data_IF_114408853687
#
_entry.id   IF_114408853687
#
_cell.length_a   1.000
_cell.length_b   1.000
_cell.length_c   1.000
_cell.angle_alpha   90.00
_cell.angle_beta   90.00
_cell.angle_gamma   90.00
#
_symmetry.space_group_name_H-M   'P 1'
#
loop_
_entity.id
_entity.type
_entity.pdbx_description
1 polymer ?
#
# COMPACT_ATOMS: atom_id res chain seq x y z
N UNK A 1 10.89 -6.54 19.73
CA UNK A 1 9.88 -5.56 19.01
C UNK A 1 11.28 -4.67 18.23
N UNK A 2 11.88 -4.60 17.10
CA UNK A 2 12.58 -3.31 16.56
C UNK A 2 12.04 -2.56 15.94
N UNK A 3 12.48 -1.55 16.26
CA UNK A 3 12.82 -0.24 15.56
C UNK A 3 13.52 0.02 14.43
N UNK A 4 13.23 0.43 13.10
CA UNK A 4 14.12 0.13 12.18
C UNK A 4 14.03 2.17 11.48
N UNK A 5 15.51 2.49 11.27
CA UNK A 5 15.64 3.75 10.71
C UNK A 5 16.42 3.60 9.49
N UNK A 6 16.13 4.24 8.65
CA UNK A 6 16.86 4.47 7.58
C UNK A 6 16.69 5.87 7.43
N UNK A 7 18.70 6.34 6.50
CA UNK A 7 18.92 7.76 6.87
C UNK A 7 19.43 8.08 5.36
N UNK A 8 19.03 8.91 4.49
CA UNK A 8 19.47 9.30 3.58
C UNK A 8 20.07 7.79 2.65
N UNK A 9 19.04 6.83 2.26
CA UNK A 9 19.34 5.58 1.83
C UNK A 9 19.60 5.63 0.49
N UNK A 10 20.30 5.40 -0.34
CA UNK A 10 20.79 5.33 -1.86
C UNK A 10 21.29 3.81 -2.18
N UNK A 11 20.62 3.87 -3.34
CA UNK A 11 21.22 2.44 -4.15
C UNK A 11 21.34 2.38 -5.42
N UNK A 12 22.22 2.17 -6.22
CA UNK A 12 22.87 2.42 -7.45
C UNK A 12 22.81 0.61 -8.20
N UNK A 13 22.56 0.56 -9.39
CA UNK A 13 23.16 -0.65 -9.69
C UNK A 13 23.39 0.36 -11.44
N UNK A 14 25.18 0.13 -11.04
CA UNK A 14 25.50 0.70 -12.27
C UNK A 14 25.19 2.28 -12.57
N UNK A 15 24.46 2.51 -13.76
CA UNK A 15 23.81 3.80 -13.62
C UNK A 15 22.64 3.86 -13.20
N UNK A 16 22.02 3.00 -13.20
CA UNK A 16 20.98 3.51 -12.33
C UNK A 16 20.53 3.29 -10.84
N UNK A 17 19.81 4.25 -10.93
CA UNK A 17 19.75 4.62 -9.40
C UNK A 17 18.56 4.26 -8.59
N UNK A 18 17.89 3.25 -7.94
CA UNK A 18 17.08 2.00 -7.64
C UNK A 18 16.36 2.97 -6.40
N UNK A 19 17.12 3.83 -5.52
CA UNK A 19 16.85 4.60 -4.84
C UNK A 19 17.58 5.62 -4.61
N UNK A 20 16.35 6.74 -4.05
CA UNK A 20 17.39 8.41 -4.32
C UNK A 20 17.15 8.72 -3.14
N UNK A 21 17.77 8.64 -1.55
CA UNK A 21 18.23 8.96 -0.66
C UNK A 21 16.24 9.02 -0.02
N UNK A 22 16.86 7.71 0.97
CA UNK A 22 15.60 7.20 1.28
C UNK A 22 15.37 7.95 3.05
N UNK A 23 14.44 8.52 3.66
CA UNK A 23 14.47 9.33 5.20
C UNK A 23 13.75 8.34 5.55
N UNK A 24 13.53 7.05 6.44
CA UNK A 24 11.82 6.82 6.98
C UNK A 24 12.68 5.97 8.39
N UNK A 25 11.42 6.57 9.18
CA UNK A 25 11.69 5.69 10.74
C UNK A 25 10.06 5.12 10.68
N UNK A 26 10.72 3.58 11.01
CA UNK A 26 9.45 2.29 11.06
C UNK A 26 9.45 2.32 12.75
N UNK A 27 8.61 2.38 13.71
CA UNK A 27 8.24 1.74 15.13
C UNK A 27 8.20 0.62 14.89
N UNK A 28 8.59 0.24 16.15
CA UNK A 28 8.78 -1.08 16.93
C UNK A 28 7.30 -1.74 17.01
N UNK A 29 7.19 -2.74 16.37
CA UNK A 29 5.94 -3.57 16.60
C UNK A 29 4.70 -3.03 15.22
N UNK A 30 4.93 -2.20 14.85
CA UNK A 30 4.01 -1.49 13.59
C UNK A 30 4.32 -3.02 12.30
N UNK A 31 2.82 -2.55 11.98
CA UNK A 31 2.69 -3.36 10.52
C UNK A 31 2.88 -2.05 9.64
N UNK A 32 4.23 -2.47 9.01
CA UNK A 32 4.71 -1.01 7.91
C UNK A 32 4.09 -1.80 6.38
N UNK A 33 3.25 -1.34 5.56
CA UNK A 33 3.43 -1.94 4.40
C UNK A 33 4.22 -1.23 3.15
N UNK A 34 4.86 -1.25 2.25
CA UNK A 34 5.55 -0.48 1.28
C UNK A 34 4.68 -1.09 0.17
N UNK A 35 4.21 0.42 -0.55
CA UNK A 35 3.59 -0.11 -1.81
C UNK A 35 3.61 0.94 -3.21
N UNK A 36 3.62 0.78 -3.83
CA UNK A 36 3.93 1.50 -5.52
C UNK A 36 3.98 0.76 -6.39
N UNK A 37 4.02 1.71 -8.02
CA UNK A 37 4.34 0.75 -9.00
C UNK A 37 5.16 -0.15 -8.73
N UNK A 38 5.50 -1.30 -10.03
CA UNK A 38 6.68 -1.78 -9.80
C UNK A 38 7.75 -1.46 -10.65
N UNK A 39 8.78 -1.76 -10.12
CA UNK A 39 10.49 -0.98 -10.50
C UNK A 39 10.49 0.40 -9.19
N UNK A 40 9.50 0.43 -8.61
CA UNK A 40 9.56 1.81 -7.61
C UNK A 40 10.76 1.85 -6.77
N UNK A 41 11.35 0.52 -7.03
CA UNK A 41 12.35 0.27 -5.57
C UNK A 41 12.06 -0.30 -4.22
N UNK A 42 10.89 -1.15 -4.18
CA UNK A 42 10.23 -1.95 -3.05
C UNK A 42 10.66 -3.13 -2.48
N UNK A 43 11.21 -4.14 -3.33
CA UNK A 43 11.62 -5.18 -3.15
C UNK A 43 13.12 -4.86 -2.77
N UNK A 44 13.96 -3.67 -3.47
CA UNK A 44 15.30 -3.24 -3.04
C UNK A 44 15.25 -2.98 -2.24
N UNK A 45 14.21 -1.97 -1.21
CA UNK A 45 14.33 -1.57 -0.15
C UNK A 45 14.02 -2.58 1.27
N UNK A 46 13.57 -3.41 1.02
CA UNK A 46 13.50 -4.78 1.67
C UNK A 46 14.54 -5.62 1.98
N UNK A 47 15.33 -5.48 0.55
CA UNK A 47 17.19 -6.16 0.44
C UNK A 47 17.73 -5.67 1.43
N UNK A 48 17.68 -4.40 1.29
CA UNK A 48 18.68 -3.39 2.11
C UNK A 48 18.53 -3.93 3.55
N UNK A 49 17.19 -3.17 3.54
CA UNK A 49 16.67 -3.83 4.84
C UNK A 49 17.49 -5.62 5.86
N UNK A 50 17.32 -6.31 5.13
CA UNK A 50 17.36 -7.65 4.74
C UNK A 50 18.96 -8.02 5.17
N UNK A 51 19.85 -7.30 4.74
CA UNK A 51 21.15 -7.01 4.22
C UNK A 51 21.76 -8.01 3.30
N UNK A 52 20.74 -8.42 1.94
CA UNK A 52 20.70 -9.19 0.95
C UNK A 52 21.82 -8.18 0.00
N UNK A 53 21.24 -7.12 0.24
CA UNK A 53 22.13 -6.23 -1.11
C UNK A 53 22.89 -5.05 0.60
N UNK A 54 23.28 -4.28 -0.31
CA UNK A 54 24.28 -3.10 0.58
C UNK A 54 24.03 -1.76 0.10
N UNK A 55 23.59 -0.39 0.89
CA UNK A 55 23.45 0.27 0.42
C UNK A 55 24.75 1.28 -0.03
N UNK A 56 24.20 2.07 -1.51
CA UNK A 56 25.62 2.95 -2.15
C UNK A 56 25.36 3.97 -1.31
N UNK A 57 24.78 4.88 -0.53
CA UNK A 57 25.15 5.66 0.40
C UNK A 57 23.96 5.65 1.46
N UNK A 58 23.88 6.53 2.73
CA UNK A 58 23.69 6.47 3.81
C UNK A 58 23.33 5.08 4.71
N UNK A 59 22.53 5.27 5.70
CA UNK A 59 22.47 4.10 7.02
C UNK A 59 21.36 3.74 7.32
N UNK A 60 21.22 2.57 7.96
CA UNK A 60 20.29 1.62 8.28
C UNK A 60 20.68 1.00 9.60
N UNK A 61 19.55 1.58 10.39
CA UNK A 61 19.77 1.24 12.27
C UNK A 61 18.58 0.54 12.08
N UNK A 62 18.95 -0.48 13.25
CA UNK A 62 17.83 -0.99 14.45
C UNK A 62 17.87 -1.16 16.02
N UNK A 63 16.93 -0.28 16.46
CA UNK A 63 16.75 0.04 17.91
C UNK A 63 18.38 0.50 17.98
N UNK A 64 18.65 1.95 16.75
CA UNK A 64 19.62 2.44 16.94
C UNK A 64 21.02 2.16 16.81
N UNK A 65 21.24 0.59 16.74
CA UNK A 65 22.01 0.14 15.99
C UNK A 65 22.70 0.32 14.40
N UNK A 66 23.89 0.30 14.34
CA UNK A 66 24.31 0.55 12.93
C UNK A 66 23.82 -0.86 12.18
N UNK A 67 23.92 -0.91 11.13
CA UNK A 67 23.44 -2.67 10.51
C UNK A 67 24.60 -2.64 9.19
N UNK A 68 25.35 -1.78 9.08
CA UNK A 68 26.71 -1.69 7.99
C UNK A 68 27.30 -2.91 8.31
N UNK A 69 27.61 -3.87 7.07
CA UNK A 69 28.40 -5.17 7.20
C UNK A 69 27.75 -6.08 8.31
N UNK A 70 26.72 -5.62 9.07
CA UNK A 70 25.98 -6.95 9.64
C UNK A 70 25.18 -8.00 8.30
N UNK A 71 26.07 -9.17 8.07
CA UNK A 71 25.25 -10.03 7.16
C UNK A 71 23.68 -10.23 7.67
N UNK A 72 22.79 -11.18 6.57
CA UNK A 72 20.95 -11.31 7.41
C UNK A 72 21.40 -12.40 8.43
N UNK A 73 22.38 -13.04 8.89
CA UNK A 73 22.07 -13.97 9.62
C UNK A 73 22.12 -13.58 11.16
N UNK A 74 22.75 -12.18 11.00
CA UNK A 74 23.48 -11.49 12.66
C UNK A 74 22.50 -10.17 12.51
N UNK A 75 21.15 -9.96 12.04
CA UNK A 75 19.96 -8.82 12.11
C UNK A 75 18.93 -9.26 13.00
N UNK A 76 18.71 -10.42 13.46
CA UNK A 76 17.44 -11.13 13.98
C UNK A 76 16.23 -10.80 13.17
N UNK A 77 16.39 -10.79 11.79
CA UNK A 77 14.81 -10.95 11.12
C UNK A 77 14.34 -12.09 10.29
N UNK A 78 13.31 -12.76 9.88
CA UNK A 78 13.36 -13.35 8.85
C UNK A 78 12.48 -12.88 7.87
N UNK A 79 12.87 -13.59 6.40
CA UNK A 79 12.29 -13.27 5.46
C UNK A 79 11.31 -13.76 4.79
N UNK A 80 10.03 -13.59 4.14
CA UNK A 80 8.89 -14.62 3.43
C UNK A 80 9.15 -14.53 1.79
N UNK A 81 9.58 -14.87 1.58
CA UNK A 81 9.70 -14.79 -0.24
C UNK A 81 8.28 -14.85 -0.94
N UNK A 82 8.38 -14.25 -2.19
CA UNK A 82 7.00 -14.54 -2.51
C UNK A 82 7.21 -15.87 -3.30
N UNK A 83 8.11 -16.49 -3.40
CA UNK A 83 7.79 -17.76 -3.99
C UNK A 83 8.07 -19.45 -3.09
N UNK A 84 7.80 -18.53 -1.77
CA UNK A 84 7.62 -19.44 -0.32
C UNK A 84 9.09 -20.10 -0.61
N UNK A 85 10.04 -20.56 -1.29
CA UNK A 85 11.32 -20.93 -1.03
C UNK A 85 11.68 -22.25 0.15
N UNK A 86 10.23 -22.90 -0.23
CA UNK A 86 10.15 -24.07 0.81
C UNK A 86 11.03 -25.09 -0.08
N UNK A 87 11.79 -25.73 0.85
CA UNK A 87 12.60 -26.81 0.25
C UNK A 87 11.92 -28.56 -0.01
N UNK A 88 11.78 -28.41 -1.07
CA UNK A 88 10.52 -30.12 -2.00
C UNK A 88 10.95 -31.21 -1.46
N UNK A 89 12.13 -31.70 -1.07
CA UNK A 89 12.04 -33.11 -1.04
C UNK A 89 11.84 -33.24 0.76
N UNK A 90 12.01 -31.45 1.77
CA UNK A 90 12.19 -31.96 3.41
C UNK A 90 10.38 -32.26 3.28
N UNK A 91 9.91 -32.44 4.46
CA UNK A 91 8.64 -32.73 5.13
C UNK A 91 8.46 -31.16 5.30
N UNK A 92 7.09 -30.34 6.14
CA UNK A 92 6.71 -29.36 6.84
C UNK A 92 7.38 -29.44 7.70
N UNK A 93 7.80 -30.62 8.55
CA UNK A 93 8.23 -30.52 10.06
C UNK A 93 9.73 -29.63 9.66
N UNK A 94 10.44 -31.07 8.47
CA UNK A 94 11.73 -30.06 8.46
C UNK A 94 12.10 -29.28 7.84
N UNK A 95 11.06 -28.30 6.81
CA UNK A 95 11.07 -27.22 6.24
C UNK A 95 11.44 -26.18 7.37
N UNK A 96 10.17 -26.53 8.69
CA UNK A 96 10.37 -25.20 9.91
C UNK A 96 11.32 -25.88 10.75
N UNK A 97 11.88 -26.42 10.68
CA UNK A 97 12.66 -26.51 11.85
C UNK A 97 14.33 -26.45 10.93
N UNK A 98 14.48 -26.70 9.60
CA UNK A 98 15.75 -26.53 9.21
C UNK A 98 16.97 -25.73 9.58
N UNK A 99 16.52 -24.02 9.87
CA UNK A 99 17.11 -22.74 10.57
C UNK A 99 17.44 -23.23 11.93
N UNK A 100 16.86 -23.96 12.26
CA UNK A 100 16.88 -24.60 14.20
C UNK A 100 17.96 -25.50 14.24
N UNK A 101 18.35 -26.30 13.11
CA UNK A 101 18.94 -27.45 13.05
C UNK A 101 20.31 -26.92 12.45
N UNK A 102 20.16 -25.80 11.46
CA UNK A 102 21.68 -24.87 11.03
C UNK A 102 22.04 -24.48 12.36
N UNK A 103 21.58 -24.22 13.19
CA UNK A 103 22.13 -23.06 14.26
C UNK A 103 22.53 -24.43 15.51
N UNK A 104 22.53 -25.33 14.72
CA UNK A 104 23.06 -26.29 16.33
C UNK A 104 21.93 -26.94 17.30
N UNK A 105 20.26 -26.37 16.88
CA UNK A 105 19.50 -26.56 18.26
C UNK A 105 19.26 -28.34 18.08
N UNK A 106 19.50 -28.84 19.77
CA UNK A 106 18.96 -30.11 19.74
C UNK A 106 17.29 -30.96 19.38
N UNK A 107 16.95 -32.19 19.02
CA UNK A 107 16.59 -32.29 17.90
C UNK A 107 14.87 -32.20 19.40
N UNK A 108 14.61 -32.85 20.42
CA UNK A 108 14.37 -32.34 21.34
C UNK A 108 13.42 -31.30 21.31
N UNK A 109 14.44 -29.76 21.61
CA UNK A 109 13.81 -28.60 21.56
C UNK A 109 13.51 -28.12 20.10
N UNK A 110 13.89 -28.68 18.87
CA UNK A 110 13.69 -28.44 17.76
C UNK A 110 12.34 -28.77 17.14
N UNK A 111 11.19 -30.08 17.88
CA UNK A 111 10.29 -30.36 17.54
C UNK A 111 9.30 -29.80 18.66
N UNK A 112 9.23 -29.16 19.58
CA UNK A 112 8.70 -28.24 20.63
C UNK A 112 8.72 -26.90 20.04
N UNK A 113 9.66 -26.38 19.47
CA UNK A 113 9.71 -25.10 18.49
C UNK A 113 8.98 -25.54 17.34
N UNK A 114 8.76 -26.02 16.54
CA UNK A 114 8.38 -26.68 15.43
C UNK A 114 6.67 -26.91 15.66
N UNK A 115 6.41 -27.38 16.68
CA UNK A 115 5.28 -28.00 17.36
C UNK A 115 4.23 -26.61 17.79
N UNK A 116 5.16 -25.53 18.58
CA UNK A 116 4.03 -24.39 19.02
C UNK A 116 3.73 -23.54 17.60
N UNK A 117 4.81 -23.35 16.73
CA UNK A 117 4.85 -22.74 15.51
C UNK A 117 3.53 -22.95 14.59
N UNK A 118 3.46 -24.54 14.33
CA UNK A 118 2.46 -25.28 13.71
C UNK A 118 1.16 -25.08 14.26
N UNK A 119 0.94 -25.25 15.53
CA UNK A 119 -0.41 -24.67 16.32
C UNK A 119 -0.49 -23.31 16.13
N UNK A 120 0.14 -22.15 16.39
CA UNK A 120 0.00 -21.21 15.86
C UNK A 120 -0.68 -20.88 14.73
N UNK A 121 -0.65 -21.23 13.60
CA UNK A 121 -0.17 -21.47 12.39
C UNK A 121 -1.36 -22.30 11.63
N UNK A 122 -1.99 -23.08 13.09
CA UNK A 122 -2.88 -24.58 12.22
C UNK A 122 -2.85 -25.04 11.35
N UNK A 123 -1.36 -25.89 11.50
CA UNK A 123 -1.13 -26.40 10.15
C UNK A 123 0.01 -27.86 11.09
N UNK A 124 -0.50 -28.16 12.45
CA UNK A 124 -0.61 -29.35 13.06
C UNK A 124 -0.09 -30.59 12.24
N UNK A 125 -1.86 -31.04 11.64
CA UNK A 125 -1.31 -32.15 10.93
C UNK A 125 -0.61 -32.14 9.85
N UNK A 126 0.08 -31.34 8.96
CA UNK A 126 0.23 -31.62 7.72
C UNK A 126 1.96 -31.44 8.07
N UNK A 127 2.73 -31.73 9.16
CA UNK A 127 3.74 -31.28 9.84
C UNK A 127 4.93 -32.78 9.03
N UNK A 128 4.28 -33.95 8.25
CA UNK A 128 4.56 -34.92 8.25
C UNK A 128 4.12 -34.86 5.92
N UNK A 129 3.90 -33.79 5.98
CA UNK A 129 3.50 -33.74 4.70
C UNK A 129 4.74 -33.02 3.68
N UNK A 130 4.68 -33.28 2.49
CA UNK A 130 5.81 -32.46 1.49
C UNK A 130 5.08 -31.16 0.78
N UNK A 131 5.95 -30.27 0.18
CA UNK A 131 5.31 -28.89 -0.43
C UNK A 131 4.61 -29.29 -1.46
N UNK A 132 4.57 -30.52 -2.24
CA UNK A 132 3.80 -31.05 -3.38
C UNK A 132 2.64 -31.23 -2.78
N UNK A 133 1.63 -31.54 -1.98
CA UNK A 133 1.39 -32.39 -1.04
C UNK A 133 0.17 -31.39 -0.53
N UNK A 134 0.76 -30.16 -0.61
CA UNK A 134 -0.20 -28.62 0.06
C UNK A 134 -1.04 -28.05 -1.09
N UNK A 135 -1.75 -27.05 -0.64
CA UNK A 135 -2.40 -26.15 -1.08
C UNK A 135 -1.61 -25.18 -1.30
N UNK A 136 -1.97 -23.62 -1.95
CA UNK A 136 -0.93 -22.33 -1.97
C UNK A 136 -1.12 -21.87 -0.50
N UNK A 137 -2.36 -21.60 0.06
CA UNK A 137 -2.23 -21.03 1.13
C UNK A 137 -1.23 -22.39 2.08
N UNK A 138 -1.37 -23.16 2.34
CA UNK A 138 -0.64 -24.15 3.26
C UNK A 138 0.71 -23.89 2.84
N UNK A 139 1.04 -24.06 1.77
CA UNK A 139 2.78 -23.42 1.62
C UNK A 139 3.13 -22.28 1.72
N UNK A 140 2.35 -21.33 1.91
CA UNK A 140 2.40 -20.27 2.32
C UNK A 140 2.23 -20.11 3.99
N UNK A 141 1.64 -20.51 4.86
CA UNK A 141 1.65 -20.95 6.40
C UNK A 141 2.90 -21.90 6.60
N UNK A 142 3.18 -22.55 5.79
CA UNK A 142 4.63 -23.36 5.96
C UNK A 142 6.03 -22.35 6.03
N UNK A 143 6.04 -21.33 4.90
CA UNK A 143 6.52 -20.22 4.78
C UNK A 143 6.93 -19.79 5.89
N UNK A 144 5.60 -19.21 6.45
CA UNK A 144 5.63 -18.27 7.17
C UNK A 144 6.19 -18.88 8.78
N UNK A 145 5.22 -20.37 9.23
CA UNK A 145 6.00 -21.14 10.24
C UNK A 145 7.68 -20.96 10.34
N UNK A 146 8.59 -21.26 9.16
CA UNK A 146 10.03 -21.37 9.10
C UNK A 146 10.78 -20.23 9.33
N UNK A 147 9.66 -18.64 9.27
CA UNK A 147 10.14 -17.59 9.77
C UNK A 147 9.92 -17.45 11.24
N UNK A 148 8.52 -17.94 11.86
CA UNK A 148 8.15 -17.69 13.58
C UNK A 148 9.09 -18.56 14.28
N UNK A 149 9.42 -19.86 13.61
CA UNK A 149 10.67 -20.63 15.06
C UNK A 149 11.66 -20.49 15.37
N UNK A 150 12.23 -19.06 14.17
CA UNK A 150 13.35 -18.36 14.67
C UNK A 150 13.42 -17.08 15.61
N UNK A 151 12.19 -17.11 16.35
CA UNK A 151 11.64 -15.83 16.96
C UNK A 151 12.05 -14.84 17.03
N UNK A 152 11.97 -14.19 15.33
CA UNK A 152 12.42 -12.50 14.99
C UNK A 152 12.17 -11.45 15.87
N UNK A 153 12.81 -10.52 15.77
CA UNK A 153 12.37 -9.14 15.77
C UNK A 153 11.62 -8.35 15.31
N UNK A 154 11.97 -8.72 13.80
CA UNK A 154 11.38 -8.44 12.25
C UNK A 154 11.12 -9.33 11.18
N UNK A 155 9.76 -9.47 11.00
CA UNK A 155 9.32 -9.74 9.79
C UNK A 155 9.59 -9.02 8.63
N UNK A 156 9.94 -9.75 7.00
CA UNK A 156 10.11 -9.13 6.20
C UNK A 156 8.86 -10.01 5.27
N UNK A 157 8.41 -9.59 4.70
CA UNK A 157 6.62 -10.05 3.29
C UNK A 157 7.57 -9.18 1.84
N UNK A 158 7.97 -10.47 1.33
CA UNK A 158 8.14 -9.79 -0.23
C UNK A 158 7.20 -10.19 -1.27
N UNK A 159 5.79 -9.55 -1.31
CA UNK A 159 4.76 -9.77 -2.03
C UNK A 159 4.00 -11.28 -1.83
N UNK A 160 4.06 -11.83 -0.66
CA UNK A 160 3.90 -13.19 -0.15
C UNK A 160 2.62 -13.59 -0.35
N UNK A 161 1.20 -12.48 -1.39
CA UNK A 161 0.07 -13.21 -1.27
C UNK A 161 -0.06 -13.09 -2.80
N UNK A 162 0.63 -13.03 -3.57
CA UNK A 162 0.69 -12.47 -5.17
C UNK A 162 0.56 -14.07 -6.03
N UNK A 163 0.80 -14.81 -5.53
CA UNK A 163 0.71 -16.29 -6.09
C UNK A 163 -0.66 -16.96 -5.48
N UNK A 164 -1.42 -16.50 -4.93
CA UNK A 164 -2.89 -16.59 -4.71
C UNK A 164 -4.08 -16.42 -5.33
N UNK A 165 -4.90 -17.38 -5.65
CA UNK A 165 -6.23 -17.10 -5.64
C UNK A 165 -6.99 -15.83 -5.06
N UNK A 166 -8.04 -14.98 -5.56
CA UNK A 166 -8.83 -13.72 -4.85
C UNK A 166 -9.35 -14.50 -3.46
N UNK A 167 -9.94 -15.89 -3.60
CA UNK A 167 -10.58 -16.17 -2.11
C UNK A 167 -8.96 -16.64 -1.00
N UNK A 168 -8.34 -17.14 -1.30
CA UNK A 168 -7.49 -17.58 -0.19
C UNK A 168 -6.84 -15.85 -0.36
N UNK A 169 -6.35 -15.26 -1.07
CA UNK A 169 -6.02 -13.77 -0.38
C UNK A 169 -6.63 -13.10 0.71
N UNK A 170 -7.85 -13.29 0.53
CA UNK A 170 -8.59 -12.82 1.39
C UNK A 170 -7.95 -13.88 3.17
N UNK A 171 -8.76 -15.29 2.81
CA UNK A 171 -8.47 -15.15 3.70
C UNK A 171 -6.81 -15.30 4.65
N UNK A 172 -5.90 -15.25 4.13
CA UNK A 172 -4.58 -14.89 4.32
C UNK A 172 -4.11 -13.58 4.67
N UNK A 173 -4.91 -12.60 4.38
CA UNK A 173 -4.91 -10.84 4.54
C UNK A 173 -5.23 -11.52 6.74
N UNK A 174 -6.42 -11.96 6.69
CA UNK A 174 -7.30 -12.01 8.36
C UNK A 174 -6.24 -13.24 8.27
N UNK A 175 -5.35 -13.76 8.77
CA UNK A 175 -4.85 -15.04 9.20
C UNK A 175 -2.88 -13.91 9.65
N UNK A 176 -2.59 -13.14 8.37
CA UNK A 176 -1.52 -12.34 8.86
C UNK A 176 -1.64 -11.05 9.94
N UNK A 177 -3.00 -10.57 9.76
CA UNK A 177 -3.62 -9.49 10.96
C UNK A 177 -3.34 -9.84 12.00
N UNK A 178 -4.54 -11.05 12.41
CA UNK A 178 -4.40 -11.77 13.37
C UNK A 178 -2.82 -12.49 13.98
N UNK A 179 -2.21 -12.76 13.22
CA UNK A 179 -0.53 -12.97 13.49
C UNK A 179 0.43 -11.99 13.86
N UNK A 180 0.02 -10.58 13.43
CA UNK A 180 0.45 -9.08 13.90
C UNK A 180 0.20 -9.10 15.05
N UNK A 181 -1.61 -9.37 15.64
CA UNK A 181 -1.93 -9.10 16.68
C UNK A 181 -1.41 -9.61 17.65
N UNK A 182 -1.15 -11.23 17.62
CA UNK A 182 -0.93 -12.36 18.34
C UNK A 182 0.92 -12.32 18.77
N UNK A 183 1.39 -11.51 17.95
CA UNK A 183 2.54 -11.96 18.24
C UNK A 183 3.57 -10.39 18.28
N UNK A 184 2.82 -9.30 18.04
CA UNK A 184 3.19 -8.06 18.54
C UNK A 184 4.48 -7.53 17.96
N UNK A 185 4.92 -8.07 16.82
CA UNK A 185 6.25 -8.18 16.50
C UNK A 185 6.23 -6.54 15.05
N UNK A 186 7.38 -6.25 14.77
CA UNK A 186 7.54 -5.39 13.54
C UNK A 186 7.70 -6.19 12.85
N UNK A 187 6.32 -5.73 11.70
CA UNK A 187 6.37 -6.62 10.72
C UNK A 187 6.68 -5.30 8.92
N UNK A 188 7.54 -5.65 8.10
CA UNK A 188 7.59 -4.45 6.95
C UNK A 188 7.33 -5.93 5.80
N UNK A 189 6.30 -5.12 4.95
CA UNK A 189 5.09 -6.06 3.95
C UNK A 189 5.26 -5.25 2.80
N UNK A 190 5.35 -5.69 1.83
CA UNK A 190 6.00 -5.30 0.39
C UNK A 190 4.57 -5.73 -0.52
N UNK A 191 4.05 -5.28 -1.18
CA UNK A 191 3.16 -5.37 -1.86
C UNK A 191 2.81 -4.40 -3.06
N UNK A 192 2.24 -4.89 -4.16
CA UNK A 192 1.54 -3.82 -5.51
C UNK A 192 -0.15 -3.89 -4.88
N UNK A 193 -0.85 -4.49 -4.43
CA UNK A 193 -2.15 -4.77 -4.12
C UNK A 193 -2.76 -3.62 -3.00
N UNK A 194 -3.23 -2.49 -3.47
CA UNK A 194 -3.58 -1.40 -2.08
C UNK A 194 -4.44 -2.31 -1.56
N UNK A 195 -5.28 -3.52 -1.70
CA UNK A 195 -6.57 -3.82 -0.87
C UNK A 195 -5.55 -4.26 0.38
N UNK A 196 -4.46 -4.85 0.10
CA UNK A 196 -3.48 -5.69 1.27
C UNK A 196 -2.82 -4.47 1.97
N UNK A 197 -2.75 -3.16 1.27
CA UNK A 197 -2.23 -2.41 2.19
C UNK A 197 -2.87 -1.75 3.08
N UNK A 198 -4.29 -1.37 2.80
CA UNK A 198 -4.94 -0.69 2.85
C UNK A 198 -6.05 -1.33 4.21
N UNK A 199 -5.78 -2.83 4.13
CA UNK A 199 -6.19 -3.67 5.19
C UNK A 199 -5.42 -4.24 6.44
N UNK A 200 -3.62 -3.84 6.05
CA UNK A 200 -3.11 -5.11 7.10
C UNK A 200 -2.37 -3.70 7.57
N UNK A 201 -2.01 -2.49 7.05
CA UNK A 201 -0.61 -1.41 7.55
C UNK A 201 -1.79 -0.96 8.76
N UNK A 202 -0.51 -0.48 10.02
CA UNK A 202 -0.75 0.62 10.28
C UNK A 202 0.12 1.98 9.39
N UNK A 203 1.21 1.77 9.14
CA UNK A 203 1.28 2.54 8.35
C UNK A 203 1.78 2.41 7.00
N UNK A 204 1.87 2.85 5.61
CA UNK A 204 1.78 3.05 4.45
C UNK A 204 2.66 3.90 4.23
N UNK A 205 3.52 3.04 3.66
CA UNK A 205 4.78 3.63 2.90
C UNK A 205 4.84 3.97 1.27
N UNK A 206 3.95 4.92 0.29
CA UNK A 206 4.18 4.86 -0.66
C UNK A 206 5.28 5.07 -1.06
N UNK A 207 5.90 4.27 -2.10
CA UNK A 207 7.22 4.57 -2.83
C UNK A 207 6.76 4.75 -4.78
N UNK A 208 7.78 5.86 -5.13
CA UNK A 208 7.14 6.10 -6.95
C UNK A 208 8.78 6.28 -6.91
N UNK A 209 9.26 5.91 -8.25
CA UNK A 209 10.60 6.27 -8.92
C UNK A 209 11.98 6.45 -7.99
N UNK A 210 11.82 5.61 -6.91
CA UNK A 210 12.98 5.63 -6.04
C UNK A 210 12.57 6.30 -4.77
N UNK A 211 11.83 7.15 -4.62
CA UNK A 211 11.41 8.46 -3.51
C UNK A 211 10.27 7.68 -2.71
N UNK A 212 10.60 8.17 -1.57
CA UNK A 212 9.26 8.09 -0.85
C UNK A 212 8.28 9.11 -1.11
N UNK A 213 6.98 9.06 -1.38
CA UNK A 213 6.14 9.93 -1.76
C UNK A 213 5.14 10.61 -0.31
N UNK A 214 4.48 9.56 0.40
CA UNK A 214 3.88 10.07 1.43
C UNK A 214 4.21 8.73 2.55
N UNK A 215 4.15 9.07 3.71
CA UNK A 215 4.02 8.34 4.98
C UNK A 215 2.93 8.35 5.62
N UNK A 216 2.12 7.05 5.82
CA UNK A 216 1.00 7.66 6.68
C UNK A 216 -0.02 6.77 6.96
N UNK A 217 -1.04 6.52 8.24
CA UNK A 217 -1.91 5.58 8.15
C UNK A 217 -2.64 5.52 7.00
N UNK A 218 -3.53 4.11 6.74
CA UNK A 218 -4.60 4.02 5.45
C UNK A 218 -5.38 5.25 5.18
N UNK A 219 -6.11 5.69 6.23
CA UNK A 219 -7.22 6.68 6.25
C UNK A 219 -6.58 8.23 5.90
N UNK A 220 -5.53 8.30 6.74
CA UNK A 220 -4.33 9.67 5.98
C UNK A 220 -4.49 9.83 4.52
N UNK A 221 -3.64 8.51 4.16
CA UNK A 221 -3.59 8.53 2.43
C UNK A 221 -4.76 8.24 1.70
N UNK A 222 -5.46 8.11 2.30
CA UNK A 222 -7.19 8.54 1.51
C UNK A 222 -7.47 9.51 1.17
N UNK A 223 -8.29 10.09 2.61
CA UNK A 223 -8.28 11.45 2.91
C UNK A 223 -7.41 12.65 2.69
N UNK A 224 -6.33 12.10 3.03
CA UNK A 224 -5.36 13.63 3.15
C UNK A 224 -4.59 13.19 2.14
N UNK A 225 -3.88 12.63 0.63
CA UNK A 225 -3.44 12.80 -0.18
C UNK A 225 -2.44 13.68 0.05
N UNK A 226 -1.06 13.91 0.09
CA UNK A 226 -0.07 15.29 -0.40
C UNK A 226 0.37 15.66 -1.29
N UNK A 227 0.10 14.70 -2.69
CA UNK A 227 0.02 15.29 -4.00
C UNK A 227 -0.94 14.34 -4.78
N UNK A 228 -0.80 14.66 -6.43
CA UNK A 228 -1.61 13.95 -7.20
C UNK A 228 -1.73 12.55 -7.23
N UNK A 229 0.18 12.38 -6.91
CA UNK A 229 0.37 10.76 -7.47
C UNK A 229 -0.37 9.58 -6.42
N UNK A 230 -0.28 9.99 -4.67
CA UNK A 230 -0.74 9.42 -3.70
C UNK A 230 -2.08 9.13 -4.05
N UNK A 231 -3.47 10.28 -4.53
CA UNK A 231 -4.25 10.73 -4.81
C UNK A 231 -4.92 9.71 -5.10
N UNK A 232 -4.44 9.59 -6.24
CA UNK A 232 -4.41 8.42 -7.74
C UNK A 232 -3.98 6.99 -7.72
N UNK A 233 -2.85 7.16 -6.87
CA UNK A 233 -2.53 5.44 -6.79
C UNK A 233 -3.53 5.20 -5.48
N UNK A 234 -3.28 5.86 -4.52
CA UNK A 234 -4.68 4.92 -3.45
C UNK A 234 -6.05 5.10 -3.74
N UNK A 235 -6.47 4.36 -3.77
CA UNK A 235 -7.78 4.42 -3.67
C UNK A 235 -8.38 3.40 -5.14
N UNK A 236 -9.41 2.54 -5.22
CA UNK A 236 -9.98 1.59 -6.50
C UNK A 236 -11.66 2.01 -6.37
N UNK A 237 -12.24 3.05 -7.84
CA UNK A 237 -11.59 3.67 -8.61
C UNK A 237 -10.68 4.79 -8.06
N UNK A 238 -9.49 5.13 -9.13
CA UNK A 238 -8.85 6.40 -9.02
C UNK A 238 -9.69 7.33 -8.75
N UNK A 239 -9.02 8.80 -8.34
CA UNK A 239 -9.86 10.04 -8.47
C UNK A 239 -9.83 10.23 -9.55
N UNK A 240 -11.50 11.34 -9.24
CA UNK A 240 -11.65 11.78 -10.80
C UNK A 240 -10.60 13.34 -10.62
N UNK A 241 -9.86 14.02 -11.73
CA UNK A 241 -9.24 14.87 -11.44
C UNK A 241 -9.96 15.92 -13.18
N UNK A 242 -10.73 17.12 -12.27
CA UNK A 242 -11.20 17.85 -13.17
C UNK A 242 -10.37 19.29 -13.53
N UNK A 243 -9.69 19.14 -14.96
CA UNK A 243 -8.68 20.60 -14.95
C UNK A 243 -9.52 21.95 -14.90
N UNK A 244 -8.85 22.96 -14.01
CA UNK A 244 -9.49 24.20 -14.28
C UNK A 244 -8.82 25.33 -13.73
N UNK A 245 -8.57 26.48 -13.78
CA UNK A 245 -7.87 27.61 -13.70
C UNK A 245 -8.49 28.46 -12.40
N UNK A 246 -7.21 29.27 -11.73
CA UNK A 246 -7.73 30.18 -11.04
C UNK A 246 -8.52 31.18 -11.32
N UNK A 247 -9.52 31.80 -11.16
CA UNK A 247 -10.28 32.69 -11.14
C UNK A 247 -10.40 33.78 -10.71
N UNK A 248 -9.78 33.41 -9.10
CA UNK A 248 -9.98 34.56 -8.11
C UNK A 248 -8.97 34.26 -6.55
N UNK A 249 -8.13 35.19 -6.15
CA UNK A 249 -7.87 34.35 -4.58
C UNK A 249 -8.36 35.22 -3.60
N UNK A 250 -8.61 34.71 -2.45
CA UNK A 250 -9.00 35.17 -1.68
C UNK A 250 -8.56 34.71 -0.24
N UNK A 251 -8.79 35.64 1.13
CA UNK A 251 -8.00 35.10 2.38
C UNK A 251 -8.50 34.05 2.85
N UNK A 252 -7.24 32.66 2.74
CA UNK A 252 -7.38 31.27 2.99
C UNK A 252 -8.41 30.75 1.87
N UNK A 253 -8.42 31.10 1.13
CA UNK A 253 -9.53 30.66 -0.35
C UNK A 253 -9.09 30.48 -1.83
N UNK A 254 -10.01 29.45 -2.35
CA UNK A 254 -9.56 29.65 -3.82
C UNK A 254 -10.71 29.30 -4.73
N UNK A 255 -10.83 30.61 -5.86
CA UNK A 255 -12.42 30.38 -6.60
C UNK A 255 -11.78 29.95 -8.00
N UNK A 256 -11.94 28.51 -8.28
CA UNK A 256 -11.50 27.93 -9.62
C UNK A 256 -12.48 27.79 -10.49
N UNK A 257 -12.76 28.16 -11.88
CA UNK A 257 -13.24 28.40 -13.05
C UNK A 257 -12.87 26.71 -13.27
N UNK A 258 -14.01 25.62 -13.92
CA UNK A 258 -13.78 24.57 -13.94
C UNK A 258 -14.82 23.94 -15.26
N UNK A 259 -15.27 24.04 -16.58
CA UNK A 259 -15.34 23.93 -17.88
C UNK A 259 -16.39 22.55 -17.50
N UNK A 260 -17.68 22.75 -18.01
CA UNK A 260 -18.68 21.56 -17.81
C UNK A 260 -19.36 21.44 -16.19
N UNK A 261 -19.18 22.26 -15.19
CA UNK A 261 -19.93 22.42 -13.98
C UNK A 261 -21.07 23.30 -14.09
N UNK A 262 -21.99 23.27 -13.08
CA UNK A 262 -22.43 24.40 -12.52
C UNK A 262 -22.99 24.44 -10.91
N UNK A 263 -22.61 25.89 -10.24
CA UNK A 263 -22.27 26.73 -11.41
C UNK A 263 -20.72 26.82 -11.65
N UNK A 264 -20.31 27.13 -12.70
CA UNK A 264 -18.59 27.44 -13.57
C UNK A 264 -18.17 27.81 -12.80
N UNK A 265 -18.06 28.49 -11.34
CA UNK A 265 -16.79 28.40 -10.07
C UNK A 265 -16.90 27.53 -9.10
N UNK A 266 -15.61 27.32 -8.61
CA UNK A 266 -15.73 26.49 -7.36
C UNK A 266 -14.96 27.00 -6.23
N UNK A 267 -15.46 27.92 -4.89
CA UNK A 267 -14.70 28.08 -3.92
C UNK A 267 -14.22 27.06 -3.19
N UNK A 268 -12.64 26.74 -2.80
CA UNK A 268 -12.26 26.12 -1.97
C UNK A 268 -10.93 26.47 -1.43
N UNK A 269 -10.56 25.57 -0.20
CA UNK A 269 -9.87 26.36 1.06
C UNK A 269 -8.45 26.01 0.61
N UNK A 270 -7.56 26.84 0.20
CA UNK A 270 -6.07 27.16 0.16
C UNK A 270 -5.12 26.83 1.64
N UNK A 271 -4.25 26.47 1.08
CA UNK A 271 -2.66 26.75 2.06
C UNK A 271 -2.11 27.98 2.07
N UNK A 272 -1.80 28.21 3.26
CA UNK A 272 -1.03 29.70 3.21
C UNK A 272 0.40 29.62 2.20
N UNK A 273 0.78 28.24 2.10
CA UNK A 273 1.93 27.92 1.52
C UNK A 273 2.01 28.17 -0.18
N UNK A 274 0.83 28.02 -0.41
CA UNK A 274 0.35 28.12 -2.27
C UNK A 274 0.80 29.42 -3.03
N UNK A 275 1.72 29.22 -3.70
CA UNK A 275 2.66 30.41 -4.76
C UNK A 275 1.51 30.41 -5.65
N UNK A 276 0.13 30.67 -5.98
CA UNK A 276 -0.77 30.41 -7.26
C UNK A 276 -0.87 32.30 -7.61
N UNK A 277 -1.53 32.32 -8.85
CA UNK A 277 -1.65 33.77 -9.57
C UNK A 277 -3.52 33.15 -10.07
N UNK A 278 -4.09 34.14 -10.45
CA UNK A 278 -5.07 34.37 -10.95
C UNK A 278 -4.36 33.83 -12.35
N UNK A 279 -5.24 32.80 -13.46
CA UNK A 279 -5.65 32.20 -14.60
C UNK A 279 -4.67 31.19 -14.46
N UNK A 280 -3.48 30.93 -13.21
CA UNK A 280 -2.72 29.32 -13.38
C UNK A 280 -3.53 28.43 -13.60
N UNK A 281 -3.50 26.99 -14.21
CA UNK A 281 -4.34 25.83 -14.08
C UNK A 281 -3.54 25.19 -13.08
N UNK A 282 -5.04 24.42 -12.69
CA UNK A 282 -5.24 23.52 -11.44
C UNK A 282 -5.67 22.19 -11.45
N UNK A 283 -5.56 21.38 -10.79
CA UNK A 283 -6.22 19.98 -11.08
C UNK A 283 -7.47 20.06 -9.65
N UNK A 284 -8.52 19.64 -9.96
CA UNK A 284 -9.78 19.37 -8.69
C UNK A 284 -10.12 17.73 -8.66
N UNK A 285 -9.71 17.32 -7.61
CA UNK A 285 -9.92 15.91 -7.65
C UNK A 285 -10.94 15.45 -6.85
N UNK A 286 -11.47 14.45 -6.84
CA UNK A 286 -12.88 14.41 -6.16
C UNK A 286 -12.64 12.57 -6.11
N UNK A 287 -13.41 11.83 -5.23
CA UNK A 287 -12.81 10.54 -5.55
C UNK A 287 -14.80 10.13 -5.52
N UNK A 288 -14.61 8.81 -6.30
CA UNK A 288 -15.58 7.87 -7.13
C UNK A 288 -16.72 7.81 -6.33
N UNK A 289 -16.74 8.00 -5.00
CA UNK A 289 -17.71 7.49 -3.85
C UNK A 289 -18.22 9.03 -3.63
N UNK A 290 -17.52 9.85 -3.76
CA UNK A 290 -17.75 11.52 -3.26
C UNK A 290 -19.28 12.18 -4.46
N UNK A 291 -19.17 11.18 -5.36
CA UNK A 291 -19.71 11.84 -6.26
C UNK A 291 -21.45 11.52 -6.37
N UNK A 292 -22.83 12.08 -6.14
CA UNK A 292 -23.37 11.71 -5.54
C UNK A 292 -24.67 11.86 -7.10
N UNK A 293 -25.27 11.41 -7.61
CA UNK A 293 -26.46 11.40 -8.79
C UNK A 293 -27.55 12.08 -7.77
N UNK A 294 -27.61 13.34 -8.69
CA UNK A 294 -28.84 13.62 -8.22
C UNK A 294 -28.43 15.25 -7.81
N UNK A 295 -29.15 16.65 -7.96
CA UNK A 295 -28.87 17.73 -7.62
C UNK A 295 -28.37 18.71 -6.63
N UNK A 296 -28.10 17.72 -5.74
CA UNK A 296 -27.10 17.79 -4.75
C UNK A 296 -26.11 17.88 -4.64
N UNK A 297 -25.37 18.92 -3.85
CA UNK A 297 -23.96 19.58 -3.67
C UNK A 297 -23.77 20.96 -3.67
N UNK A 298 -22.82 21.63 -3.86
CA UNK A 298 -22.06 22.90 -3.84
C UNK A 298 -21.76 22.82 -5.42
N UNK A 299 -21.14 22.06 -6.22
CA UNK A 299 -21.21 22.04 -7.42
C UNK A 299 -22.33 20.65 -8.35
N UNK A 300 -22.80 21.08 -10.10
CA UNK A 300 -22.81 20.31 -10.27
C UNK A 300 -22.59 19.93 -11.78
N UNK A 301 -21.87 18.51 -11.86
CA UNK A 301 -21.47 18.22 -13.03
C UNK A 301 -22.84 17.37 -14.02
N UNK A 302 -23.08 17.67 -15.72
CA UNK A 302 -23.61 16.91 -16.33
C UNK A 302 -22.74 15.72 -16.88
N UNK A 303 -23.43 14.78 -16.71
CA UNK A 303 -22.73 13.22 -17.17
C UNK A 303 -23.83 12.41 -17.96
N UNK A 304 -23.51 12.15 -19.09
CA UNK A 304 -24.06 11.38 -19.96
C UNK A 304 -23.11 9.97 -19.80
N UNK A 305 -23.81 9.19 -19.01
CA UNK A 305 -23.58 7.22 -18.99
C UNK A 305 -23.09 6.96 -20.84
N UNK A 306 -21.75 6.22 -20.43
CA UNK A 306 -21.60 5.83 -21.51
C UNK A 306 -20.95 3.94 -21.17
N UNK A 307 -20.67 3.61 -19.83
CA UNK A 307 -20.39 2.42 -19.52
C UNK A 307 -20.99 2.45 -18.15
N UNK A 308 -21.65 1.10 -17.88
CA UNK A 308 -21.99 0.69 -16.35
C UNK A 308 -21.43 -0.90 -16.35
N UNK A 309 -20.68 -0.81 -14.83
CA UNK A 309 -20.07 -2.00 -14.56
C UNK A 309 -20.47 -2.20 -13.11
N UNK A 310 -21.13 -3.06 -13.28
CA UNK A 310 -21.79 -3.95 -11.66
C UNK A 310 -21.04 -5.20 -11.27
N UNK A 311 -20.65 -4.70 -9.80
CA UNK A 311 -19.33 -5.04 -8.71
C UNK A 311 -20.33 -5.62 -8.00
N UNK A 312 -20.86 -6.59 -7.56
CA UNK A 312 -21.26 -6.69 -6.21
C UNK A 312 -22.60 -5.66 -5.77
N UNK A 313 -22.46 -5.36 -4.44
CA UNK A 313 -23.15 -4.49 -3.95
C UNK A 313 -22.40 -2.88 -4.06
N UNK A 314 -22.19 -2.64 -5.50
CA UNK A 314 -22.04 -1.13 -6.14
C UNK A 314 -21.70 -1.17 -7.58
N UNK A 315 -22.19 -0.38 -8.47
CA UNK A 315 -22.70 -0.28 -9.47
C UNK A 315 -21.29 0.91 -9.61
N UNK A 316 -20.50 1.36 -11.06
CA UNK A 316 -19.66 2.05 -11.47
C UNK A 316 -20.26 2.36 -12.78
N UNK A 317 -20.67 3.71 -13.02
CA UNK A 317 -20.87 4.77 -14.31
C UNK A 317 -19.52 5.80 -14.50
N UNK A 318 -19.42 5.16 -15.99
CA UNK A 318 -17.87 5.36 -16.65
C UNK A 318 -18.83 6.78 -17.54
N UNK A 319 -17.96 8.00 -17.94
CA UNK A 319 -18.41 8.66 -19.14
C UNK A 319 -17.31 9.47 -19.34
N UNK A 320 -17.25 9.57 -20.92
CA UNK A 320 -16.05 10.94 -20.95
C UNK A 320 -16.57 12.13 -20.68
N UNK A 321 -15.10 12.97 -19.98
CA UNK A 321 -15.59 14.23 -19.65
C UNK A 321 -14.42 15.29 -20.45
N UNK A 322 -15.10 16.07 -20.75
CA UNK A 322 -14.11 16.98 -21.43
C UNK A 322 -12.59 17.38 -21.07
N UNK A 323 -12.96 17.38 -19.48
CA UNK A 323 -11.66 18.53 -18.19
C UNK A 323 -11.15 17.00 -17.84
N UNK A 324 -11.69 16.40 -17.48
CA UNK A 324 -11.27 14.70 -16.90
C UNK A 324 -10.80 13.83 -17.48
N UNK A 325 -11.22 13.68 -19.01
CA UNK A 325 -10.93 12.51 -19.84
C UNK A 325 -12.38 11.56 -19.33
N UNK A 326 -12.17 11.21 -17.98
CA UNK A 326 -13.42 10.00 -17.82
C UNK A 326 -13.76 10.45 -16.63
N UNK A 327 -15.08 10.44 -15.85
CA UNK A 327 -15.71 10.41 -15.16
C UNK A 327 -15.97 9.24 -14.80
N UNK A 328 -15.42 8.72 -13.56
CA UNK A 328 -15.81 7.48 -12.23
C UNK A 328 -16.65 8.07 -11.15
N UNK A 329 -18.17 7.10 -10.82
CA UNK A 329 -18.95 7.54 -9.97
C UNK A 329 -19.03 6.11 -9.62
N UNK A 330 -19.15 6.10 -8.09
CA UNK A 330 -19.65 5.21 -7.47
C UNK A 330 -21.18 4.76 -6.95
N UNK A 331 -22.26 4.02 -7.33
CA UNK A 331 -23.72 4.20 -6.60
C UNK A 331 -23.64 2.99 -6.03
N UNK A 332 -23.41 2.77 -4.67
CA UNK A 332 -23.57 2.38 -3.79
C UNK A 332 -25.58 1.00 -4.08
N UNK A 333 -25.83 0.17 -3.84
CA UNK A 333 -27.21 -0.51 -4.29
C UNK A 333 -28.00 0.16 -5.41
N UNK A 334 -27.70 0.40 -6.52
CA UNK A 334 -28.27 0.83 -7.41
C UNK A 334 -28.68 -1.29 -8.15
N UNK A 335 -29.69 -1.11 -8.57
CA UNK A 335 -30.36 -2.70 -9.53
C UNK A 335 -30.48 -2.02 -11.05
N UNK A 336 -30.07 -1.11 -11.05
CA UNK A 336 -30.34 -0.88 -12.59
C UNK A 336 -29.30 0.83 -13.11
N UNK A 337 -28.64 0.52 -14.64
CA UNK A 337 -27.76 1.64 -15.02
C UNK A 337 -29.02 2.39 -14.72
N UNK A 338 -29.00 3.69 -14.92
CA UNK A 338 -29.39 5.17 -15.07
C UNK A 338 -28.87 5.01 -16.39
N UNK A 339 -29.74 5.28 -17.42
CA UNK A 339 -29.09 5.82 -19.10
C UNK A 339 -29.54 7.36 -19.12
N UNK A 340 -28.80 7.49 -19.93
CA UNK A 340 -28.93 8.83 -20.08
C UNK A 340 -27.62 10.07 -19.65
N UNK A 341 -28.53 11.01 -19.69
CA UNK A 341 -27.48 12.30 -18.95
C UNK A 341 -28.45 12.34 -17.66
N UNK A 342 -27.14 12.18 -16.91
CA UNK A 342 -26.99 12.17 -15.07
C UNK A 342 -26.65 13.62 -15.08
N UNK A 343 -27.34 14.06 -13.18
CA UNK A 343 -26.64 15.37 -13.14
C UNK A 343 -25.84 14.71 -11.43
N UNK A 344 -24.45 15.17 -11.75
CA UNK A 344 -23.91 14.71 -10.18
C UNK A 344 -23.51 15.75 -9.31
N UNK A 345 -23.80 15.95 -7.94
CA UNK A 345 -23.39 16.48 -6.89
C UNK A 345 -22.37 16.48 -6.74
N UNK A 346 -21.61 17.44 -6.34
CA UNK A 346 -20.30 17.25 -5.69
C UNK A 346 -20.44 18.44 -4.31
N UNK A 347 -19.71 17.97 -3.19
CA UNK A 347 -19.39 18.72 -1.87
C UNK A 347 -17.96 19.07 -2.14
N UNK A 348 -17.85 20.39 -1.56
CA UNK A 348 -16.82 21.35 -1.09
C UNK A 348 -15.59 21.12 -0.40
N UNK A 349 -16.21 20.04 0.49
CA UNK A 349 -15.34 18.98 1.71
C UNK A 349 -14.43 18.16 1.06
N UNK A 350 -15.12 17.42 -0.13
CA UNK A 350 -14.55 16.04 -0.67
C UNK A 350 -13.65 16.80 -1.96
N UNK A 351 -13.46 17.97 -2.10
CA UNK A 351 -12.87 18.35 -3.18
C UNK A 351 -10.97 18.46 -3.01
N UNK A 352 -10.58 17.92 -3.32
CA UNK A 352 -8.85 18.72 -3.85
C UNK A 352 -8.41 19.39 -4.37
N UNK A 353 -7.49 20.04 -4.36
CA UNK A 353 -6.72 20.90 -5.23
C UNK A 353 -4.98 20.44 -5.39
N UNK A 354 -4.63 20.15 -6.65
CA UNK A 354 -3.61 20.23 -6.90
C UNK A 354 -2.77 20.93 -8.26
N UNK A 355 -1.75 21.24 -7.76
CA UNK A 355 -1.15 21.94 -8.72
C UNK A 355 -0.77 20.92 -9.83
N UNK A 356 -0.05 21.69 -10.99
CA UNK A 356 0.46 21.42 -12.50
C UNK A 356 1.50 20.21 -12.04
N UNK A 357 2.42 20.31 -11.29
CA UNK A 357 3.35 19.98 -10.71
C UNK A 357 3.21 18.55 -9.17
N UNK A 358 1.83 18.63 -9.50
CA UNK A 358 1.83 17.13 -8.87
C UNK A 358 0.96 17.92 -6.93
N UNK A 359 1.92 18.95 -6.51
CA UNK A 359 1.52 19.41 -5.00
C UNK A 359 0.44 19.23 -5.01
N UNK A 360 -0.42 18.92 -3.24
CA UNK A 360 -1.47 19.50 -3.03
C UNK A 360 -1.44 20.79 -2.60
N UNK A 361 -2.47 21.57 -2.74
CA UNK A 361 -2.62 23.20 -2.37
C UNK A 361 -4.25 23.20 -1.39
N UNK A 362 -4.86 22.35 -1.11
CA UNK A 362 -5.77 21.96 -0.03
C UNK A 362 -5.66 21.51 0.70
#
# INVERSE_FOLDING_TARGET
>A
MSHVELAGVVKRFGTFEALRGIDLEMPGGAFTVFVGPSGCGKSTLLRLICGLEVPSEGTIRFDGRDMRGVPPAGRKLAMVFQSYALYPHMSVADNMGFALRMSGMPKAERVVQVAKAAEILQITRLLERRPKELSGGQRQRVAIGRAIVRAPSLFLFDEPLSNLDAELRVEMRFELAELHRRLRTSMIYVTHDQVEAMTLADRIVVLHDGLIEQVGSPAELYERPMNRFVANFIGSPRMNLLSGRVAALHPGGIEISIPGIDPASLTLPLRESAKLKVGDSVEVGVRPDELRIGEGGAVRVAMKVEFSEYIGGAMYLHAPHQEAGRLTVRCPGVQAPPSGTITLGIERESCHVFAMDGQRLS
#
